data_IF_743746389199
#
_entry.id   IF_743746389199
#
_cell.length_a   1.000
_cell.length_b   1.000
_cell.length_c   1.000
_cell.angle_alpha   90.00
_cell.angle_beta   90.00
_cell.angle_gamma   90.00
#
_symmetry.space_group_name_H-M   'P 1'
#
loop_
_entity.id
_entity.type
_entity.pdbx_description
1 polymer ?
#
# COMPACT_ATOMS: atom_id res chain seq x y z
N UNK A 1 -58.56 -25.63 31.93
CA UNK A 1 -58.18 -26.31 30.84
C UNK A 1 -59.38 -27.53 30.80
N UNK A 2 -58.83 -28.84 30.80
CA UNK A 2 -59.88 -29.94 30.82
C UNK A 2 -61.36 -30.21 31.93
N UNK A 3 -61.24 -29.14 32.81
CA UNK A 3 -62.74 -29.09 33.62
C UNK A 3 -63.55 -27.74 33.16
N UNK A 4 -63.05 -27.04 32.53
CA UNK A 4 -63.66 -26.07 31.91
C UNK A 4 -64.26 -26.38 30.11
N UNK A 5 -63.74 -27.30 29.68
CA UNK A 5 -64.10 -27.82 28.78
C UNK A 5 -65.12 -28.95 28.41
N UNK A 6 -65.19 -29.58 30.01
CA UNK A 6 -66.25 -30.77 30.18
C UNK A 6 -67.28 -30.00 30.54
N UNK A 7 -66.96 -28.92 31.21
CA UNK A 7 -68.66 -28.15 31.59
C UNK A 7 -69.08 -27.64 30.18
N UNK A 8 -68.39 -26.82 29.38
CA UNK A 8 -68.82 -26.50 27.89
C UNK A 8 -69.66 -27.19 27.22
N UNK A 9 -68.98 -28.77 27.26
CA UNK A 9 -69.73 -29.72 26.81
C UNK A 9 -71.17 -30.37 27.52
N UNK A 10 -71.18 -29.89 28.27
CA UNK A 10 -72.22 -30.45 29.56
C UNK A 10 -73.56 -29.38 29.12
N UNK A 11 -73.14 -28.20 29.44
CA UNK A 11 -74.04 -27.34 28.45
C UNK A 11 -74.70 -26.92 27.25
N UNK A 12 -73.54 -27.75 26.18
CA UNK A 12 -73.73 -27.58 24.55
C UNK A 12 -74.67 -29.01 24.61
N UNK A 13 -74.99 -30.12 25.53
CA UNK A 13 -75.50 -31.39 25.24
C UNK A 13 -77.05 -30.36 26.01
N UNK A 14 -77.35 -29.90 26.84
CA UNK A 14 -78.31 -29.63 27.67
C UNK A 14 -79.48 -28.84 26.89
N UNK A 15 -78.35 -28.10 25.71
CA UNK A 15 -79.07 -27.08 24.82
C UNK A 15 -79.53 -28.08 24.08
N UNK A 16 -78.75 -28.71 23.66
CA UNK A 16 -78.88 -29.73 22.75
C UNK A 16 -80.18 -30.68 22.60
N UNK A 17 -80.23 -30.83 24.02
CA UNK A 17 -81.35 -31.72 23.88
C UNK A 17 -82.37 -30.79 24.32
N UNK A 18 -82.85 -29.83 24.29
CA UNK A 18 -83.22 -28.55 24.77
C UNK A 18 -84.37 -28.51 23.19
N UNK A 19 -82.98 -28.19 22.20
CA UNK A 19 -83.52 -27.91 20.90
C UNK A 19 -84.37 -28.90 20.01
N UNK A 20 -83.65 -30.15 20.73
CA UNK A 20 -84.48 -31.77 20.71
C UNK A 20 -85.80 -31.71 20.65
N UNK A 21 -86.34 -31.51 21.82
CA UNK A 21 -87.49 -31.15 22.25
C UNK A 21 -88.30 -30.62 21.85
N UNK A 22 -87.68 -29.56 21.73
CA UNK A 22 -88.84 -28.49 20.93
C UNK A 22 -89.19 -28.39 19.30
N UNK A 23 -88.07 -29.14 18.87
CA UNK A 23 -88.27 -29.05 17.06
C UNK A 23 -88.49 -30.28 17.10
N UNK A 24 -90.12 -31.26 17.22
CA UNK A 24 -90.20 -32.72 16.76
C UNK A 24 -90.54 -32.87 15.32
N UNK A 25 -90.25 -31.75 14.53
CA UNK A 25 -91.21 -31.86 13.07
C UNK A 25 -89.84 -32.42 12.17
N UNK A 26 -90.78 -33.12 11.16
CA UNK A 26 -89.69 -33.07 10.12
C UNK A 26 -89.86 -32.61 8.91
N UNK A 27 -88.50 -32.46 8.55
CA UNK A 27 -87.95 -31.61 6.57
C UNK A 27 -88.13 -32.93 6.04
N UNK A 28 -88.59 -32.98 4.71
CA UNK A 28 -88.55 -33.70 3.49
C UNK A 28 -87.54 -32.90 2.67
N UNK A 29 -86.06 -33.84 2.79
CA UNK A 29 -84.74 -33.47 2.04
C UNK A 29 -84.46 -34.20 0.80
N UNK A 30 -84.61 -33.80 -0.51
CA UNK A 30 -84.82 -34.47 -1.66
C UNK A 30 -83.62 -34.23 -2.21
N UNK A 31 -82.78 -35.63 -2.21
CA UNK A 31 -81.36 -35.69 -2.35
C UNK A 31 -81.12 -36.10 -3.96
N UNK A 32 -80.10 -36.06 -4.36
CA UNK A 32 -79.84 -36.48 -5.88
C UNK A 32 -80.18 -37.83 -6.59
N UNK A 33 -81.25 -37.35 -7.66
CA UNK A 33 -82.22 -38.97 -7.91
C UNK A 33 -83.74 -38.55 -7.40
N UNK A 34 -84.18 -37.68 -6.98
CA UNK A 34 -85.64 -37.42 -6.85
C UNK A 34 -85.54 -38.07 -5.38
N UNK A 35 -84.85 -38.59 -4.55
CA UNK A 35 -85.50 -39.39 -3.69
C UNK A 35 -85.70 -38.48 -2.76
N UNK A 36 -86.82 -38.47 -1.89
CA UNK A 36 -87.33 -37.69 -0.51
C UNK A 36 -86.89 -38.61 0.69
N UNK A 37 -86.46 -37.78 1.83
CA UNK A 37 -86.12 -38.70 3.02
C UNK A 37 -86.51 -37.44 3.86
N UNK A 38 -87.40 -37.71 5.00
CA UNK A 38 -88.23 -37.19 5.80
C UNK A 38 -86.98 -37.53 6.90
N UNK A 39 -86.80 -36.40 7.50
CA UNK A 39 -85.42 -36.15 8.62
C UNK A 39 -86.08 -34.93 9.53
N UNK A 40 -85.77 -35.45 10.94
CA UNK A 40 -86.49 -34.28 11.99
C UNK A 40 -85.26 -33.63 12.18
N UNK A 41 -85.51 -32.16 12.40
CA UNK A 41 -85.10 -31.20 11.93
C UNK A 41 -83.19 -30.89 13.04
N UNK A 42 -83.55 -31.47 13.83
CA UNK A 42 -82.39 -31.50 14.79
C UNK A 42 -81.35 -32.36 14.19
N UNK A 43 -81.68 -33.44 13.21
CA UNK A 43 -80.63 -33.84 12.63
C UNK A 43 -79.86 -33.26 11.58
N UNK A 44 -80.71 -32.42 11.18
CA UNK A 44 -80.34 -31.42 9.72
C UNK A 44 -79.23 -30.16 10.85
N UNK A 45 -79.51 -29.67 12.07
CA UNK A 45 -78.51 -29.04 12.83
C UNK A 45 -77.05 -29.55 13.05
N UNK A 46 -77.26 -31.15 13.49
CA UNK A 46 -76.42 -31.45 13.86
C UNK A 46 -75.44 -31.91 12.69
N UNK A 47 -75.82 -31.68 11.63
CA UNK A 47 -75.00 -32.14 10.54
C UNK A 47 -74.37 -30.94 10.29
N UNK A 48 -74.99 -29.92 10.44
CA UNK A 48 -74.71 -28.51 9.69
C UNK A 48 -73.16 -28.29 11.10
N UNK A 49 -73.87 -27.82 11.87
CA UNK A 49 -72.84 -27.86 13.28
C UNK A 49 -71.20 -28.76 13.50
N UNK A 50 -71.74 -30.38 12.33
CA UNK A 50 -70.32 -31.42 12.38
C UNK A 50 -69.87 -30.54 11.10
N UNK A 51 -70.40 -30.60 10.24
CA UNK A 51 -69.84 -29.91 8.73
C UNK A 51 -69.16 -28.74 9.37
N UNK A 52 -69.29 -27.83 10.18
CA UNK A 52 -68.93 -26.56 10.39
C UNK A 52 -67.50 -26.86 11.21
N UNK A 53 -67.64 -27.33 12.18
CA UNK A 53 -66.69 -28.16 13.14
C UNK A 53 -65.19 -29.16 12.32
N UNK A 54 -66.23 -29.76 11.26
CA UNK A 54 -64.67 -30.57 11.05
C UNK A 54 -64.26 -29.56 9.64
N UNK A 55 -64.86 -28.91 9.22
CA UNK A 55 -64.12 -28.19 7.90
C UNK A 55 -62.57 -26.96 8.90
N UNK A 56 -63.35 -26.99 10.04
CA UNK A 56 -62.52 -25.33 10.99
C UNK A 56 -61.27 -26.80 11.56
N UNK A 57 -61.47 -28.19 11.79
CA UNK A 57 -60.73 -29.71 11.84
C UNK A 57 -59.67 -29.44 10.86
N UNK A 58 -60.19 -29.67 9.91
CA UNK A 58 -59.44 -29.78 8.18
C UNK A 58 -58.51 -28.70 7.94
N UNK A 59 -59.23 -27.07 8.61
CA UNK A 59 -58.24 -26.21 8.31
C UNK A 59 -57.18 -26.09 9.35
N UNK A 60 -57.33 -26.49 10.39
CA UNK A 60 -55.96 -26.25 11.51
C UNK A 60 -55.38 -27.57 11.15
N UNK A 61 -55.26 -28.35 10.70
CA UNK A 61 -54.58 -29.64 10.55
C UNK A 61 -53.69 -29.45 9.52
N UNK A 62 -54.04 -28.41 8.67
CA UNK A 62 -53.62 -28.18 7.08
C UNK A 62 -52.42 -26.88 7.70
N UNK A 63 -53.29 -26.14 8.68
CA UNK A 63 -52.33 -24.88 8.90
C UNK A 63 -51.01 -25.57 9.81
N UNK A 64 -51.58 -26.39 10.50
CA UNK A 64 -50.26 -26.77 11.20
C UNK A 64 -49.49 -27.86 10.46
N UNK A 65 -49.69 -28.55 10.21
CA UNK A 65 -48.96 -29.82 9.13
C UNK A 65 -48.18 -28.53 8.29
N UNK A 66 -48.82 -27.13 7.89
CA UNK A 66 -47.72 -26.52 6.49
C UNK A 66 -46.86 -25.99 7.91
N UNK A 67 -46.95 -25.65 9.35
CA UNK A 67 -45.68 -24.89 10.20
C UNK A 67 -45.34 -26.17 10.70
N UNK A 68 -44.94 -27.37 10.51
CA UNK A 68 -44.46 -28.73 11.07
C UNK A 68 -43.67 -28.76 10.03
N UNK A 69 -43.66 -28.79 8.63
CA UNK A 69 -43.09 -29.02 7.22
C UNK A 69 -42.09 -27.61 7.41
N UNK A 70 -42.54 -26.31 7.41
CA UNK A 70 -41.65 -25.07 7.35
C UNK A 70 -40.45 -25.55 8.87
N UNK A 71 -41.29 -25.39 9.79
CA UNK A 71 -40.45 -26.10 10.97
C UNK A 71 -38.97 -27.26 10.50
N UNK A 72 -39.51 -27.74 10.45
CA UNK A 72 -38.69 -28.78 9.54
C UNK A 72 -37.94 -29.22 8.19
N UNK A 73 -38.14 -28.13 7.97
CA UNK A 73 -37.00 -27.87 6.53
C UNK A 73 -35.98 -26.47 7.20
N UNK A 74 -36.46 -25.72 7.79
CA UNK A 74 -35.58 -24.84 8.71
C UNK A 74 -35.04 -25.28 9.54
N UNK A 75 -35.16 -26.56 10.63
CA UNK A 75 -34.32 -27.50 11.16
C UNK A 75 -32.79 -27.99 9.84
N UNK A 76 -33.44 -29.01 9.23
CA UNK A 76 -32.78 -29.39 8.45
C UNK A 76 -31.73 -28.23 7.61
N UNK A 77 -32.31 -26.96 7.40
CA UNK A 77 -31.42 -26.26 6.93
C UNK A 77 -30.52 -26.15 7.51
N UNK A 78 -30.75 -25.72 8.43
CA UNK A 78 -29.99 -24.89 9.70
C UNK A 78 -28.64 -26.44 10.06
N UNK A 79 -29.17 -27.37 9.97
CA UNK A 79 -28.25 -28.69 10.44
C UNK A 79 -27.51 -28.88 9.08
N UNK A 80 -27.64 -28.70 8.26
CA UNK A 80 -26.92 -28.83 6.74
C UNK A 80 -25.94 -27.20 6.93
N UNK A 81 -26.52 -26.20 7.40
CA UNK A 81 -25.67 -25.05 7.63
C UNK A 81 -24.69 -24.94 8.44
N UNK A 82 -24.89 -25.91 9.76
CA UNK A 82 -23.48 -26.68 10.75
C UNK A 82 -22.92 -27.19 10.47
N UNK A 83 -23.04 -28.19 9.42
CA UNK A 83 -21.90 -28.98 8.89
C UNK A 83 -21.19 -28.69 7.93
N UNK A 84 -21.65 -27.52 7.32
CA UNK A 84 -20.89 -26.87 6.14
C UNK A 84 -19.82 -26.29 6.49
N UNK A 85 -20.29 -25.20 8.11
CA UNK A 85 -19.59 -24.77 8.74
C UNK A 85 -18.68 -25.27 9.44
N UNK A 86 -19.00 -26.61 10.37
CA UNK A 86 -17.50 -27.18 10.71
C UNK A 86 -16.82 -27.83 9.31
N UNK A 87 -17.08 -27.83 8.11
CA UNK A 87 -15.79 -28.40 7.43
C UNK A 87 -15.39 -27.38 6.79
N UNK A 88 -15.69 -26.13 6.31
CA UNK A 88 -15.66 -24.81 6.34
C UNK A 88 -14.14 -24.43 7.43
N UNK A 89 -14.80 -24.84 8.68
CA UNK A 89 -13.23 -24.54 9.81
C UNK A 89 -12.39 -25.55 9.95
N UNK A 90 -12.92 -26.99 9.40
CA UNK A 90 -11.67 -27.97 9.25
C UNK A 90 -10.83 -27.14 8.56
N UNK A 91 -11.19 -27.25 7.26
CA UNK A 91 -10.51 -26.61 5.77
C UNK A 91 -9.65 -25.18 6.09
N UNK A 92 -10.35 -24.16 7.01
CA UNK A 92 -9.59 -23.09 7.26
C UNK A 92 -8.24 -23.50 7.96
N UNK A 93 -8.30 -24.53 8.91
CA UNK A 93 -7.61 -24.21 10.06
C UNK A 93 -6.59 -25.62 9.42
N UNK A 94 -6.88 -26.36 8.22
CA UNK A 94 -6.09 -26.54 7.36
C UNK A 94 -5.31 -25.94 6.72
N UNK A 95 -5.66 -25.09 6.22
CA UNK A 95 -5.14 -24.15 5.59
C UNK A 95 -4.22 -22.89 6.22
N UNK A 96 -4.57 -22.76 7.57
CA UNK A 96 -3.71 -21.73 8.48
C UNK A 96 -2.06 -22.92 8.62
N UNK A 97 -2.64 -24.06 8.78
CA UNK A 97 -1.43 -24.97 8.97
C UNK A 97 -0.54 -25.41 7.81
N UNK A 98 -0.77 -24.67 6.20
CA UNK A 98 -0.16 -24.71 5.17
C UNK A 98 -0.49 -26.39 4.65
N UNK A 99 -1.60 -27.10 5.02
CA UNK A 99 -1.66 -28.49 4.86
C UNK A 99 -2.53 -28.06 3.34
N UNK A 100 -2.51 -27.58 2.28
CA UNK A 100 -3.26 -26.83 1.26
C UNK A 100 -4.04 -27.97 0.66
N UNK A 101 -3.29 -29.28 0.45
CA UNK A 101 -3.89 -30.22 -0.62
C UNK A 101 -5.30 -30.42 0.19
N UNK A 102 -5.54 -31.36 2.28
CA UNK A 102 -5.87 -31.01 2.65
C UNK A 102 -7.20 -29.94 2.92
N UNK A 103 -7.02 -28.92 3.24
CA UNK A 103 -7.35 -27.49 3.28
C UNK A 103 -8.61 -27.49 1.49
N UNK A 104 -8.01 -27.38 0.44
CA UNK A 104 -8.79 -27.86 -0.90
C UNK A 104 -9.67 -28.86 -0.75
N UNK A 105 -9.33 -30.31 -0.11
CA UNK A 105 -10.61 -31.34 -0.32
C UNK A 105 -11.82 -30.81 0.76
N UNK A 106 -10.83 -30.59 1.47
CA UNK A 106 -12.50 -30.10 2.75
C UNK A 106 -13.21 -28.80 2.25
N UNK A 107 -12.46 -27.66 2.00
CA UNK A 107 -13.32 -26.73 1.32
C UNK A 107 -13.98 -26.50 0.41
N UNK A 108 -13.76 -27.79 -0.67
CA UNK A 108 -14.75 -28.25 -2.03
C UNK A 108 -15.85 -28.94 -1.26
N UNK A 109 -15.61 -29.85 -0.47
CA UNK A 109 -16.52 -30.10 0.24
C UNK A 109 -17.82 -29.41 0.74
N UNK A 110 -17.21 -28.07 1.54
CA UNK A 110 -17.68 -27.44 1.76
C UNK A 110 -18.74 -26.59 0.55
N UNK A 111 -18.02 -26.09 -0.29
CA UNK A 111 -18.80 -25.20 -0.89
C UNK A 111 -19.74 -26.39 -2.42
N UNK A 112 -19.86 -27.55 -2.18
CA UNK A 112 -20.24 -28.84 -2.88
C UNK A 112 -21.92 -28.63 -2.03
N UNK A 113 -21.59 -28.35 -0.64
CA UNK A 113 -22.57 -28.73 0.04
C UNK A 113 -23.31 -27.07 0.39
N UNK A 114 -22.52 -26.36 -0.12
CA UNK A 114 -22.75 -24.87 -0.45
C UNK A 114 -22.38 -23.83 -1.17
N UNK A 115 -23.01 -24.03 -2.34
CA UNK A 115 -21.95 -22.87 -3.66
C UNK A 115 -21.58 -21.49 -3.32
N UNK A 116 -22.94 -20.98 -2.28
CA UNK A 116 -22.59 -19.42 -2.29
C UNK A 116 -21.73 -19.59 -0.65
N UNK A 117 -21.12 -20.13 -0.36
CA UNK A 117 -20.39 -19.66 0.45
C UNK A 117 -19.01 -19.33 0.67
N UNK A 118 -19.08 -17.48 0.65
CA UNK A 118 -18.24 -16.79 0.38
C UNK A 118 -16.35 -16.82 1.02
N UNK A 119 -16.69 -17.39 2.06
CA UNK A 119 -15.49 -17.76 2.46
C UNK A 119 -14.62 -18.87 2.14
N UNK A 120 -15.30 -19.82 2.08
CA UNK A 120 -14.62 -20.72 1.42
C UNK A 120 -14.01 -20.89 -0.19
N UNK A 121 -14.71 -20.14 -1.23
CA UNK A 121 -14.52 -19.24 -1.97
C UNK A 121 -13.44 -18.83 -2.25
N UNK A 122 -13.33 -17.92 -0.91
CA UNK A 122 -12.21 -17.28 -0.60
C UNK A 122 -10.76 -17.67 -0.41
N UNK A 123 -10.75 -18.55 0.28
CA UNK A 123 -9.81 -19.44 1.13
C UNK A 123 -9.31 -20.66 -0.36
N UNK A 124 -10.17 -21.09 -0.74
CA UNK A 124 -10.00 -22.05 -2.05
C UNK A 124 -8.82 -21.02 -3.40
N UNK A 125 -9.29 -19.46 -3.34
CA UNK A 125 -8.64 -18.68 -4.37
C UNK A 125 -7.38 -18.27 -3.55
N UNK A 126 -7.02 -17.89 -2.22
CA UNK A 126 -5.51 -18.04 -1.66
C UNK A 126 -5.32 -19.17 -1.96
N UNK A 127 -5.34 -20.40 -2.07
CA UNK A 127 -4.50 -21.61 -2.02
C UNK A 127 -4.41 -21.87 -3.32
N UNK A 128 -5.23 -20.85 -4.31
CA UNK A 128 -4.46 -21.80 -5.84
C UNK A 128 -4.05 -20.40 -6.11
N UNK A 129 -4.16 -19.60 -5.64
CA UNK A 129 -2.68 -17.90 -5.73
C UNK A 129 -1.55 -18.58 -5.06
N UNK A 130 -1.30 -19.14 -3.64
CA UNK A 130 -0.44 -19.55 -3.36
C UNK A 130 0.61 -20.74 -4.43
N UNK A 131 -0.60 -21.31 -4.94
CA UNK A 131 0.37 -22.55 -5.95
C UNK A 131 0.25 -21.70 -7.55
N UNK A 132 0.72 -20.11 -7.20
CA UNK A 132 0.52 -19.97 -8.90
C UNK A 132 -0.06 -20.11 -9.91
N UNK A 133 -1.23 -20.79 -9.33
CA UNK A 133 -2.10 -21.35 -10.58
C UNK A 133 -3.38 -19.70 -10.07
N UNK A 134 -2.95 -18.83 -11.59
CA UNK A 134 -3.80 -17.28 -11.14
C UNK A 134 -5.19 -17.51 -11.85
N UNK A 135 -4.96 -18.31 -12.69
CA UNK A 135 -6.82 -18.46 -13.31
C UNK A 135 -7.49 -19.07 -12.52
N UNK A 136 -7.32 -20.26 -11.76
CA UNK A 136 -8.22 -21.04 -10.35
C UNK A 136 -8.30 -19.71 -9.41
N UNK A 137 -7.16 -18.88 -8.98
CA UNK A 137 -7.46 -18.19 -8.20
C UNK A 137 -8.91 -17.03 -8.62
N UNK A 138 -8.80 -16.55 -9.66
CA UNK A 138 -9.39 -15.94 -10.58
C UNK A 138 -10.85 -15.99 -10.67
N UNK A 139 -11.18 -17.38 -10.61
CA UNK A 139 -12.29 -17.98 -11.03
C UNK A 139 -13.34 -18.10 -9.25
N UNK A 140 -12.25 -18.52 -8.60
CA UNK A 140 -12.85 -18.65 -7.08
C UNK A 140 -12.88 -17.20 -6.45
N UNK A 141 -12.38 -16.14 -6.76
CA UNK A 141 -12.03 -14.81 -6.02
C UNK A 141 -13.72 -14.11 -7.10
N UNK A 142 -13.93 -14.44 -7.91
CA UNK A 142 -14.67 -13.78 -8.96
C UNK A 142 -16.00 -14.61 -8.66
N UNK A 143 -16.03 -16.31 -8.39
CA UNK A 143 -17.46 -16.48 -7.67
C UNK A 143 -17.65 -15.79 -6.16
N UNK A 144 -16.75 -15.72 -5.42
CA UNK A 144 -17.06 -14.91 -4.17
C UNK A 144 -17.29 -13.61 -4.36
N UNK A 145 -17.07 -12.64 -5.41
CA UNK A 145 -17.31 -11.28 -5.59
C UNK A 145 -18.99 -11.15 -5.94
N UNK A 146 -19.99 -12.27 -7.01
CA UNK A 146 -20.74 -12.40 -7.46
C UNK A 146 -21.70 -12.79 -6.48
N UNK A 147 -21.23 -13.18 -5.31
CA UNK A 147 -21.92 -13.57 -4.02
C UNK A 147 -22.44 -12.29 -3.13
N UNK A 148 -21.19 -11.89 -2.72
CA UNK A 148 -20.92 -10.85 -1.93
C UNK A 148 -20.45 -9.17 -2.71
N UNK A 149 -20.84 -8.55 -3.48
CA UNK A 149 -19.93 -7.86 -4.66
C UNK A 149 -19.68 -6.62 -3.02
N UNK A 150 -19.21 -5.80 -3.52
CA UNK A 150 -18.80 -4.60 -2.50
C UNK A 150 -17.68 -4.98 -1.36
N UNK A 151 -17.54 -6.47 -1.08
CA UNK A 151 -16.68 -7.16 0.02
C UNK A 151 -15.11 -6.57 0.02
N UNK A 152 -14.75 -6.07 0.96
CA UNK A 152 -13.23 -5.25 1.07
C UNK A 152 -12.44 -6.33 0.81
N UNK A 153 -12.44 -7.35 1.44
CA UNK A 153 -11.84 -8.72 1.72
C UNK A 153 -11.48 -9.39 0.16
N UNK A 154 -12.54 -9.34 -0.44
CA UNK A 154 -12.63 -9.56 -1.66
C UNK A 154 -12.36 -8.95 -3.15
N UNK A 155 -12.41 -7.77 -2.79
CA UNK A 155 -11.87 -6.68 -3.67
C UNK A 155 -10.29 -6.67 -3.23
N UNK A 156 -9.35 -6.83 -2.57
CA UNK A 156 -8.28 -6.50 -2.17
C UNK A 156 -7.27 -8.05 -2.68
N UNK A 157 -8.21 -9.15 -2.49
CA UNK A 157 -8.08 -10.23 -3.21
C UNK A 157 -7.62 -10.19 -4.94
N UNK A 158 -8.83 -9.55 -5.32
CA UNK A 158 -8.69 -9.46 -6.78
C UNK A 158 -7.82 -8.59 -7.29
N UNK A 159 -7.68 -7.53 -6.56
CA UNK A 159 -6.68 -6.64 -6.34
C UNK A 159 -4.71 -6.76 -6.09
N UNK A 160 -4.83 -7.78 -5.35
CA UNK A 160 -3.68 -8.26 -5.63
C UNK A 160 -3.52 -9.80 -6.63
N UNK A 161 -4.24 -10.31 -7.01
CA UNK A 161 -4.21 -11.36 -8.02
C UNK A 161 -4.09 -10.14 -9.15
N UNK A 162 -4.59 -9.00 -9.92
CA UNK A 162 -4.77 -8.32 -10.86
C UNK A 162 -3.19 -7.76 -10.66
N UNK A 163 -2.62 -7.66 -9.45
CA UNK A 163 -1.12 -6.90 -9.44
C UNK A 163 -0.18 -8.15 -9.85
N UNK A 164 -0.37 -9.10 -9.23
CA UNK A 164 0.75 -10.55 -9.64
C UNK A 164 0.36 -10.64 -11.10
N UNK A 165 0.07 -10.25 -11.97
CA UNK A 165 -0.66 -10.60 -13.51
C UNK A 165 0.15 -9.23 -14.25
N UNK A 166 0.21 -8.03 -13.00
CA UNK A 166 0.43 -7.28 -13.85
C UNK A 166 -0.71 -6.11 -14.68
N UNK A 167 -1.59 -6.53 -14.65
CA UNK A 167 -2.84 -5.39 -15.10
C UNK A 167 -3.01 -4.67 -13.98
N UNK A 168 -2.04 -3.31 -14.61
CA UNK A 168 -2.33 -2.32 -13.25
C UNK A 168 -3.85 -1.54 -13.44
N UNK A 169 -4.33 -1.45 -14.89
CA UNK A 169 -5.84 -0.78 -14.90
C UNK A 169 -6.97 -1.93 -13.82
N UNK A 170 -6.74 -2.69 -13.98
CA UNK A 170 -8.04 -4.10 -13.05
C UNK A 170 -7.60 -3.51 -11.95
N UNK A 171 -6.79 -3.83 -11.14
CA UNK A 171 -6.16 -3.67 -10.05
C UNK A 171 -6.34 -2.20 -9.41
N UNK A 172 -6.20 -0.96 -10.37
CA UNK A 172 -6.59 0.37 -9.66
C UNK A 172 -8.09 0.37 -9.77
N UNK A 173 -8.76 -0.42 -10.92
CA UNK A 173 -10.40 -0.50 -10.69
C UNK A 173 -10.88 -0.99 -9.39
N UNK A 174 -10.30 -2.09 -8.85
CA UNK A 174 -10.42 -2.41 -7.68
C UNK A 174 -10.12 -2.11 -6.51
N UNK A 175 -9.45 -1.04 -6.70
CA UNK A 175 -8.78 0.01 -5.23
C UNK A 175 -9.71 0.89 -5.24
N UNK A 176 -10.28 1.42 -6.33
CA UNK A 176 -11.65 2.43 -6.53
C UNK A 176 -12.31 2.04 -6.15
N UNK A 177 -12.74 0.70 -6.35
CA UNK A 177 -14.36 -0.05 -5.52
C UNK A 177 -14.04 -0.13 -4.11
N UNK A 178 -12.92 -0.53 -3.57
CA UNK A 178 -12.61 -0.06 -2.11
C UNK A 178 -13.24 1.23 -1.51
N UNK A 179 -12.32 2.46 -1.97
CA UNK A 179 -12.42 3.65 -1.72
C UNK A 179 -13.73 4.44 -2.04
N UNK A 180 -14.46 3.78 -2.90
CA UNK A 180 -16.10 4.08 -2.93
C UNK A 180 -16.99 3.81 -1.44
N UNK A 181 -16.46 2.31 -1.21
CA UNK A 181 -17.36 1.97 -0.18
C UNK A 181 -16.69 3.20 1.25
N UNK A 182 -15.40 3.22 1.45
CA UNK A 182 -14.72 3.79 2.60
C UNK A 182 -13.27 4.57 1.96
N UNK A 183 -13.44 5.87 1.61
CA UNK A 183 -12.30 6.86 0.78
C UNK A 183 -11.16 7.03 2.45
N UNK A 184 -11.85 6.93 3.40
CA UNK A 184 -10.57 6.61 4.16
C UNK A 184 -9.74 5.14 4.45
N UNK A 185 -9.96 4.67 3.98
CA UNK A 185 -9.47 2.80 3.86
C UNK A 185 -7.83 3.43 3.29
N UNK A 186 -7.38 3.44 4.97
CA UNK A 186 -5.98 3.83 4.64
C UNK A 186 -4.99 2.70 4.10
N UNK A 187 -5.26 1.33 4.11
CA UNK A 187 -5.04 0.52 3.14
C UNK A 187 -4.83 0.18 1.75
N UNK A 188 -6.67 0.64 1.67
CA UNK A 188 -6.55 0.87 -0.04
C UNK A 188 -5.76 2.07 -0.49
N UNK A 189 -5.27 2.87 0.18
CA UNK A 189 -4.62 4.00 -0.06
C UNK A 189 -3.29 3.72 -0.40
N UNK A 190 -2.78 3.20 0.50
CA UNK A 190 -1.46 2.87 0.65
C UNK A 190 -1.18 1.88 -0.80
N UNK A 191 -2.06 1.09 -1.19
CA UNK A 191 -1.93 0.00 -2.20
C UNK A 191 -1.52 0.55 -3.28
N UNK A 192 -2.69 1.73 -3.46
CA UNK A 192 -3.43 2.56 -4.66
C UNK A 192 -1.84 3.64 -4.96
N UNK A 193 -1.19 4.42 -3.89
CA UNK A 193 0.27 4.91 -3.86
C UNK A 193 0.89 3.96 -4.72
N UNK A 194 1.49 3.18 -3.63
CA UNK A 194 2.68 1.40 -4.26
C UNK A 194 2.45 1.35 -5.54
N UNK A 195 1.15 0.72 -6.32
CA UNK A 195 0.54 0.58 -7.45
C UNK A 195 1.46 2.17 -8.29
N UNK A 196 0.73 3.25 -7.87
CA UNK A 196 1.09 4.35 -9.08
C UNK A 196 3.10 4.20 -8.88
N UNK A 197 3.39 4.23 -8.01
CA UNK A 197 5.35 4.21 -7.80
C UNK A 197 5.57 3.12 -8.84
N UNK A 198 5.38 1.77 -8.57
CA UNK A 198 6.02 1.00 -9.58
C UNK A 198 5.42 1.44 -10.76
N UNK A 199 5.07 1.82 -11.14
CA UNK A 199 4.36 2.55 -12.45
C UNK A 199 4.61 3.59 -12.96
N UNK A 200 5.78 4.34 -11.73
CA UNK A 200 5.88 6.08 -12.39
C UNK A 200 5.20 6.75 -12.63
N UNK A 201 4.01 6.86 -12.54
CA UNK A 201 2.65 7.27 -12.57
C UNK A 201 2.59 8.76 -11.35
N UNK A 202 3.66 9.51 -10.92
CA UNK A 202 4.31 10.06 -10.05
C UNK A 202 2.94 11.28 -9.72
N UNK A 203 2.54 12.35 -10.93
CA UNK A 203 1.31 12.73 -10.48
C UNK A 203 -0.03 12.48 -9.55
N UNK A 204 -0.39 11.16 -10.55
CA UNK A 204 -1.26 10.41 -9.54
C UNK A 204 -1.33 10.51 -8.37
N UNK A 205 0.27 9.36 -8.07
CA UNK A 205 0.74 9.53 -6.93
C UNK A 205 0.38 10.35 -5.90
N UNK A 206 0.96 12.03 -6.47
CA UNK A 206 0.71 13.05 -5.14
C UNK A 206 -0.40 13.23 -4.51
N UNK A 207 -1.97 13.27 -5.93
CA UNK A 207 -2.91 13.25 -4.85
C UNK A 207 -3.32 12.10 -4.02
N UNK A 208 -2.95 10.13 -4.38
CA UNK A 208 -3.16 10.01 -3.05
C UNK A 208 -2.39 9.90 -1.96
N UNK A 209 -1.05 10.37 -1.77
CA UNK A 209 0.18 10.51 -0.85
C UNK A 209 -0.68 12.26 -0.13
N UNK A 210 -1.17 13.19 -0.65
CA UNK A 210 -2.35 13.98 -0.09
C UNK A 210 -3.35 13.63 0.80
N UNK A 211 -4.22 12.74 0.45
CA UNK A 211 -5.15 11.87 0.62
C UNK A 211 -5.05 11.27 2.10
N UNK A 212 -3.34 10.86 2.05
CA UNK A 212 -3.16 9.92 3.05
C UNK A 212 -2.29 10.94 4.24
N UNK A 213 -1.79 12.01 3.74
CA UNK A 213 -1.64 12.79 4.86
C UNK A 213 -2.94 13.54 5.67
N UNK A 214 -3.97 13.58 5.15
CA UNK A 214 -4.92 14.30 5.33
C UNK A 214 -6.20 13.24 6.22
N UNK A 215 -5.91 12.05 5.95
CA UNK A 215 -6.36 11.04 6.98
C UNK A 215 -6.16 10.99 8.04
N UNK A 216 -6.70 10.41 9.12
CA UNK A 216 -6.75 10.14 10.32
C UNK A 216 -5.54 9.29 10.69
N UNK A 217 -4.22 9.13 10.87
CA UNK A 217 -3.35 8.13 10.58
C UNK A 217 -2.06 8.74 11.88
N UNK A 218 -1.46 8.00 12.88
CA UNK A 218 -0.74 8.28 13.93
C UNK A 218 0.26 9.12 13.38
N UNK A 219 0.34 10.33 14.79
CA UNK A 219 1.47 11.47 14.48
C UNK A 219 2.93 10.62 13.63
N UNK A 220 3.21 10.20 13.94
CA UNK A 220 4.54 9.18 13.84
C UNK A 220 4.54 9.05 12.41
N UNK A 221 3.83 8.34 11.92
CA UNK A 221 3.53 7.72 11.02
C UNK A 221 3.01 8.76 9.74
N UNK A 222 2.64 10.23 9.95
CA UNK A 222 2.38 11.36 9.55
C UNK A 222 3.30 12.01 8.98
N UNK A 223 4.17 12.09 10.14
CA UNK A 223 5.75 12.58 9.51
C UNK A 223 6.46 11.70 9.02
N UNK A 224 6.65 10.34 8.93
CA UNK A 224 7.11 10.03 7.65
C UNK A 224 6.39 10.50 6.49
N UNK A 225 5.14 10.34 6.31
CA UNK A 225 4.41 10.43 5.32
C UNK A 225 4.36 12.05 4.49
N UNK A 226 4.65 12.87 5.52
CA UNK A 226 5.21 14.17 5.45
C UNK A 226 6.90 14.09 4.17
N UNK A 227 7.45 13.46 5.34
CA UNK A 227 8.94 13.26 4.18
C UNK A 227 9.04 12.34 3.16
N UNK A 228 8.14 11.79 3.17
CA UNK A 228 7.58 10.50 1.59
C UNK A 228 6.90 11.56 0.18
N UNK A 229 6.05 12.91 0.54
CA UNK A 229 5.80 13.70 0.44
C UNK A 229 6.75 14.11 -0.41
N UNK A 230 7.70 14.79 -0.10
CA UNK A 230 9.00 15.17 -0.57
C UNK A 230 9.95 14.23 -1.51
N UNK A 231 10.03 13.25 -1.10
CA UNK A 231 10.11 12.10 -1.98
C UNK A 231 9.61 12.04 -3.47
N UNK A 232 8.65 12.01 -3.27
CA UNK A 232 7.71 11.81 -4.37
C UNK A 232 7.68 12.70 -5.41
N UNK A 233 7.71 14.12 -4.54
CA UNK A 233 7.68 15.26 -5.77
C UNK A 233 8.94 15.27 -6.24
N UNK A 234 10.18 15.61 -5.61
CA UNK A 234 11.44 14.40 -6.02
C UNK A 234 11.22 13.51 -7.54
N UNK A 235 11.18 12.73 -7.66
CA UNK A 235 10.59 11.76 -8.63
C UNK A 235 9.60 11.84 -9.40
N UNK A 236 9.13 13.14 -9.49
CA UNK A 236 7.88 13.89 -10.20
C UNK A 236 8.85 14.69 -11.32
N UNK A 237 9.56 15.56 -10.48
CA UNK A 237 10.44 16.26 -11.25
C UNK A 237 11.39 15.88 -11.76
N UNK A 238 12.18 14.70 -11.46
CA UNK A 238 13.23 13.90 -12.16
C UNK A 238 12.29 13.59 -13.62
N UNK A 239 10.79 12.81 -13.00
CA UNK A 239 10.04 12.72 -14.73
C UNK A 239 9.98 13.46 -15.54
N UNK A 240 9.68 14.95 -15.15
CA UNK A 240 9.86 15.89 -16.01
C UNK A 240 10.91 16.13 -16.92
N UNK A 241 11.80 15.93 -16.08
CA UNK A 241 13.72 16.56 -16.64
C UNK A 241 13.49 15.32 -17.26
N UNK A 242 13.25 14.01 -17.63
CA UNK A 242 13.45 12.42 -18.27
C UNK A 242 12.49 12.88 -19.94
N UNK A 243 11.42 13.87 -19.58
CA UNK A 243 10.42 13.89 -20.46
C UNK A 243 10.78 14.94 -21.65
N UNK A 244 12.17 15.76 -20.55
CA UNK A 244 12.39 17.04 -21.62
C UNK A 244 11.41 18.79 -21.00
N UNK A 245 10.87 18.28 -20.17
CA UNK A 245 9.80 19.30 -19.88
C UNK A 245 10.50 20.33 -18.03
N UNK A 246 11.36 20.69 -18.67
CA UNK A 246 12.18 21.57 -17.84
C UNK A 246 11.49 22.53 -17.25
N UNK A 247 10.52 23.35 -17.57
CA UNK A 247 9.73 24.43 -16.74
C UNK A 247 9.29 23.80 -15.67
N UNK A 248 8.29 22.48 -16.10
CA UNK A 248 7.62 21.80 -15.06
C UNK A 248 8.19 21.20 -13.72
N UNK A 249 9.53 20.91 -14.24
CA UNK A 249 10.55 20.45 -13.45
C UNK A 249 11.20 21.03 -12.48
N UNK A 250 11.72 22.68 -12.91
CA UNK A 250 11.95 23.76 -11.95
C UNK A 250 11.01 24.10 -10.98
N UNK A 251 9.70 23.69 -11.77
CA UNK A 251 8.41 24.82 -10.55
C UNK A 251 8.20 23.70 -9.47
N UNK A 252 8.37 22.41 -9.85
CA UNK A 252 8.58 21.13 -8.22
C UNK A 252 9.59 21.25 -8.01
N UNK A 253 10.80 21.29 -8.13
CA UNK A 253 11.93 21.84 -7.17
C UNK A 253 12.09 23.12 -6.57
N UNK A 254 11.88 23.68 -7.47
CA UNK A 254 11.59 25.26 -6.44
C UNK A 254 10.88 24.89 -5.00
N UNK A 255 9.63 24.28 -5.08
CA UNK A 255 8.41 23.93 -4.36
C UNK A 255 9.50 23.20 -3.18
N UNK A 256 10.29 21.75 -4.05
CA UNK A 256 10.87 21.12 -3.11
C UNK A 256 11.44 21.74 -1.91
N UNK A 257 12.76 22.34 -2.37
CA UNK A 257 13.32 23.47 -1.71
C UNK A 257 12.64 24.47 -0.99
N UNK A 258 11.91 24.87 -1.19
CA UNK A 258 11.28 26.00 0.06
C UNK A 258 10.60 24.74 0.93
N UNK A 259 10.19 23.90 0.58
CA UNK A 259 9.57 22.75 1.67
C UNK A 259 10.89 22.32 2.96
N UNK A 260 12.20 22.05 2.24
CA UNK A 260 12.83 21.44 3.15
C UNK A 260 14.23 22.19 2.35
N UNK A 261 14.98 23.36 3.08
CA UNK A 261 16.01 23.86 2.24
C UNK A 261 17.41 23.14 2.34
N UNK A 262 16.84 21.89 3.35
CA UNK A 262 18.43 20.50 3.31
C UNK A 262 18.34 20.06 2.52
N UNK A 263 17.04 19.68 1.72
CA UNK A 263 17.29 18.77 0.38
C UNK A 263 18.24 18.75 -0.83
N UNK A 264 19.54 18.73 -0.12
CA UNK A 264 20.55 18.77 -1.72
C UNK A 264 20.08 17.96 -2.77
N UNK A 265 19.65 17.00 -2.93
CA UNK A 265 19.20 16.46 -4.58
C UNK A 265 18.17 17.37 -5.39
N UNK A 266 17.74 18.37 -4.42
CA UNK A 266 16.89 18.85 -4.89
C UNK A 266 17.34 20.08 -5.75
N UNK A 267 18.22 20.01 -5.11
CA UNK A 267 19.26 22.18 -5.45
C UNK A 267 20.26 21.02 -6.75
N UNK A 268 20.71 20.05 -6.82
CA UNK A 268 21.05 19.53 -7.80
C UNK A 268 20.24 19.11 -9.18
N UNK A 269 18.79 18.78 -9.04
CA UNK A 269 18.54 18.26 -9.90
C UNK A 269 17.67 20.11 -10.52
N UNK A 270 17.17 20.70 -9.57
CA UNK A 270 17.20 22.32 -10.09
C UNK A 270 17.92 22.81 -10.98
N UNK A 271 19.47 22.65 -10.71
CA UNK A 271 20.52 23.08 -11.76
C UNK A 271 20.42 22.56 -12.72
N UNK A 272 20.29 21.61 -12.69
CA UNK A 272 20.24 20.62 -13.97
C UNK A 272 19.21 20.75 -14.92
N UNK A 273 17.87 21.02 -14.31
CA UNK A 273 17.03 21.79 -15.00
C UNK A 273 17.21 23.23 -15.68
N UNK A 274 18.01 23.70 -15.00
CA UNK A 274 18.42 24.83 -15.50
C UNK A 274 19.02 25.04 -17.14
N UNK A 275 20.31 24.04 -16.77
CA UNK A 275 21.45 23.97 -17.41
C UNK A 275 20.92 23.44 -19.12
N UNK A 276 19.79 22.18 -18.76
CA UNK A 276 19.06 21.60 -20.12
C UNK A 276 17.93 22.78 -20.71
N UNK A 277 17.88 23.49 -19.60
CA UNK A 277 16.62 25.47 -20.46
C UNK A 277 17.28 26.26 -21.09
N UNK A 278 18.81 25.90 -20.58
CA UNK A 278 19.82 27.18 -21.22
C UNK A 278 20.01 28.19 -20.20
N UNK A 279 19.92 28.21 -18.69
CA UNK A 279 19.68 29.05 -17.98
C UNK A 279 20.97 28.65 -17.21
N UNK A 280 21.93 29.72 -17.43
CA UNK A 280 23.55 29.04 -17.07
C UNK A 280 23.54 29.49 -15.70
N UNK A 281 23.40 30.92 -15.54
CA UNK A 281 23.84 31.92 -14.03
C UNK A 281 22.27 31.39 -13.07
N UNK A 282 21.31 30.98 -13.36
CA UNK A 282 20.87 30.38 -12.55
C UNK A 282 20.81 28.78 -11.96
N UNK A 283 21.65 28.21 -12.60
CA UNK A 283 21.88 27.02 -12.42
C UNK A 283 23.00 27.28 -11.57
N UNK A 284 23.80 27.90 -11.59
CA UNK A 284 25.38 28.17 -10.50
C UNK A 284 24.82 29.42 -9.37
N UNK A 285 23.58 30.13 -9.55
CA UNK A 285 23.19 30.44 -8.11
C UNK A 285 22.36 29.25 -7.27
N UNK A 286 21.72 28.50 -8.30
CA UNK A 286 21.14 27.31 -6.91
C UNK A 286 22.04 26.53 -6.57
N UNK A 287 23.37 26.39 -7.15
CA UNK A 287 24.20 25.38 -6.58
C UNK A 287 25.11 26.38 -5.14
N UNK A 288 25.08 27.05 -5.60
CA UNK A 288 25.71 27.92 -4.25
C UNK A 288 24.92 28.67 -3.29
N UNK A 289 23.44 28.64 -3.56
CA UNK A 289 22.54 28.64 -2.19
C UNK A 289 22.08 27.14 -2.10
N UNK A 290 22.33 26.17 -2.49
CA UNK A 290 22.07 25.15 -1.81
C UNK A 290 23.39 24.53 -1.03
N UNK A 291 24.64 24.90 -1.60
CA UNK A 291 25.82 24.58 -0.74
C UNK A 291 26.15 25.90 0.51
N UNK A 292 25.15 26.65 0.49
CA UNK A 292 25.27 27.83 1.54
C UNK A 292 24.02 27.47 2.53
N UNK A 293 22.94 26.44 2.16
CA UNK A 293 21.88 26.40 2.91
C UNK A 293 22.20 24.57 3.74
N UNK A 294 23.00 23.85 3.49
CA UNK A 294 23.49 22.74 3.94
C UNK A 294 25.14 22.52 3.92
N UNK A 295 25.61 22.78 2.97
CA UNK A 295 27.11 22.33 3.20
C UNK A 295 27.71 21.33 2.58
N UNK A 296 26.80 21.07 1.85
CA UNK A 296 27.16 19.55 0.81
C UNK A 296 28.04 19.76 -0.32
N UNK A 297 29.28 18.99 -0.15
CA UNK A 297 30.46 19.43 -0.87
C UNK A 297 29.80 18.68 -2.23
N UNK A 298 28.96 17.98 -2.43
CA UNK A 298 27.98 17.43 -4.18
C UNK A 298 27.71 18.79 -4.93
N UNK A 299 27.80 19.32 -4.03
CA UNK A 299 26.75 21.14 -4.80
C UNK A 299 28.08 21.63 -5.35
N UNK A 300 29.10 22.48 -4.09
CA UNK A 300 30.32 22.52 -4.71
C UNK A 300 31.11 21.85 -5.75
N UNK A 301 31.16 20.95 -5.69
CA UNK A 301 31.77 19.72 -6.55
C UNK A 301 31.38 19.98 -8.33
N UNK A 302 29.54 20.24 -8.28
CA UNK A 302 28.96 20.56 -9.09
C UNK A 302 28.99 22.17 -9.95
N UNK A 303 29.15 22.41 -8.95
CA UNK A 303 29.79 23.75 -9.46
C UNK A 303 31.02 24.42 -9.73
N UNK A 304 31.85 23.85 -9.29
CA UNK A 304 32.92 24.11 -9.79
C UNK A 304 33.34 23.16 -11.07
N UNK A 305 32.84 22.00 -11.04
CA UNK A 305 32.78 21.28 -12.79
C UNK A 305 32.20 22.20 -13.62
N UNK A 306 31.04 23.07 -13.38
CA UNK A 306 30.62 24.35 -14.73
C UNK A 306 31.59 25.07 -14.59
N UNK A 307 32.13 26.01 -13.68
CA UNK A 307 32.53 27.34 -14.13
C UNK A 307 33.73 26.65 -14.24
N UNK A 308 34.59 26.01 -14.27
CA UNK A 308 35.48 24.83 -14.94
C UNK A 308 35.52 24.90 -16.70
N UNK A 309 34.54 23.98 -16.94
CA UNK A 309 33.70 23.72 -18.36
C UNK A 309 33.39 25.33 -19.02
N UNK A 310 33.04 26.83 -18.50
CA UNK A 310 33.19 27.63 -18.96
C UNK A 310 34.01 28.81 -18.98
N UNK A 311 35.62 28.19 -18.21
CA UNK A 311 36.90 28.67 -18.64
C UNK A 311 36.76 29.76 -17.60
N UNK A 312 36.34 29.50 -16.12
CA UNK A 312 36.05 30.52 -15.39
C UNK A 312 36.62 30.18 -13.97
N UNK A 313 37.75 29.64 -14.04
CA UNK A 313 38.23 28.77 -13.06
C UNK A 313 38.69 29.93 -11.53
N UNK A 314 38.66 31.29 -11.82
CA UNK A 314 38.99 32.45 -10.49
C UNK A 314 37.80 32.74 -10.15
N UNK A 315 36.60 32.56 -10.28
CA UNK A 315 34.77 32.25 -9.27
C UNK A 315 35.32 31.00 -8.68
N UNK A 316 35.64 29.97 -9.23
CA UNK A 316 35.85 28.90 -8.54
C UNK A 316 36.45 28.88 -7.29
N UNK A 317 37.78 29.33 -7.67
CA UNK A 317 38.99 30.34 -6.33
C UNK A 317 38.26 30.90 -5.77
N UNK A 318 37.08 31.89 -5.47
CA UNK A 318 36.73 32.68 -4.92
C UNK A 318 35.87 32.06 -4.08
N UNK A 319 34.91 31.22 -4.60
CA UNK A 319 33.88 30.09 -3.79
C UNK A 319 34.60 29.44 -2.73
N UNK A 320 35.24 29.07 -2.86
CA UNK A 320 36.49 27.99 -1.83
C UNK A 320 36.84 28.92 -1.11
N UNK A 321 37.04 29.49 -1.30
CA UNK A 321 37.84 30.95 -0.64
C UNK A 321 36.66 31.37 0.87
N UNK A 322 35.67 31.85 -0.11
CA UNK A 322 34.76 32.43 1.07
C UNK A 322 34.22 31.01 1.54
N UNK A 323 33.51 29.90 1.26
CA UNK A 323 33.73 28.84 2.04
C UNK A 323 34.44 28.56 3.65
N UNK A 324 35.84 28.53 2.84
CA UNK A 324 36.76 28.43 4.40
C UNK A 324 37.03 29.52 4.77
N UNK A 325 36.59 31.02 4.61
CA UNK A 325 36.48 32.34 5.67
C UNK A 325 35.45 31.96 6.88
N UNK A 326 34.08 31.17 5.61
CA UNK A 326 32.89 31.15 6.68
C UNK A 326 33.13 29.81 7.76
N UNK A 327 34.22 29.16 7.29
CA UNK A 327 34.36 27.85 8.17
C UNK A 327 35.94 27.66 8.21
N UNK A 328 36.81 28.40 9.00
CA UNK A 328 38.29 28.17 8.89
C UNK A 328 38.97 27.29 9.22
N UNK A 329 38.45 26.15 10.10
CA UNK A 329 38.77 24.76 10.71
C UNK A 329 38.17 23.41 9.57
N UNK A 330 37.59 23.80 8.44
CA UNK A 330 37.09 22.95 7.75
C UNK A 330 38.20 22.44 6.65
N UNK A 331 38.48 21.75 6.87
CA UNK A 331 40.24 20.45 6.59
C UNK A 331 39.29 20.41 4.96
N UNK A 332 38.43 19.80 5.02
CA UNK A 332 38.23 19.43 3.62
C UNK A 332 37.58 20.43 2.89
N UNK A 333 37.29 21.53 3.30
CA UNK A 333 37.47 22.97 1.63
C UNK A 333 38.88 23.35 1.44
N UNK A 334 39.66 23.00 2.25
CA UNK A 334 41.20 23.70 2.47
C UNK A 334 41.49 22.13 0.94
N UNK A 335 41.49 20.78 1.67
CA UNK A 335 41.65 20.00 1.01
C UNK A 335 40.90 20.34 -0.41
N UNK A 336 39.91 20.45 -1.21
CA UNK A 336 39.16 20.13 -2.56
C UNK A 336 39.56 22.21 -2.87
N UNK A 337 40.67 22.95 -2.27
CA UNK A 337 40.51 24.33 -2.31
C UNK A 337 42.36 24.06 -3.51
N UNK A 338 43.12 23.08 -2.38
CA UNK A 338 44.63 22.33 -2.88
C UNK A 338 44.37 21.55 -4.11
N UNK A 339 43.23 21.00 -4.29
CA UNK A 339 42.57 19.95 -5.60
C UNK A 339 42.18 20.88 -6.91
N UNK A 340 42.02 21.94 -6.15
CA UNK A 340 41.37 22.76 -7.70
C UNK A 340 42.52 23.37 -8.35
N UNK A 341 44.06 24.10 -7.25
CA UNK A 341 44.69 24.82 -7.48
C UNK A 341 45.91 23.76 -8.47
N UNK A 342 46.22 22.49 -7.64
CA UNK A 342 46.41 21.22 -8.70
C UNK A 342 46.04 21.41 -10.45
N UNK A 343 45.04 21.30 -10.52
CA UNK A 343 44.08 20.92 -11.62
C UNK A 343 44.14 21.96 -12.40
N UNK A 344 44.77 23.44 -12.12
CA UNK A 344 44.91 24.58 -12.24
C UNK A 344 46.50 24.72 -12.65
N UNK A 345 47.28 23.30 -12.63
CA UNK A 345 48.21 24.41 -12.77
C UNK A 345 49.25 24.74 -11.47
N UNK A 346 48.26 25.42 -10.70
CA UNK A 346 49.12 26.46 -9.62
C UNK A 346 49.97 26.15 -8.37
N UNK A 347 50.56 25.39 -8.72
CA UNK A 347 51.61 24.12 -7.97
C UNK A 347 52.25 24.72 -6.41
N UNK A 348 52.41 25.84 -6.96
CA UNK A 348 53.00 26.49 -5.30
C UNK A 348 51.88 26.60 -4.18
N UNK A 349 50.57 27.32 -4.90
CA UNK A 349 49.54 27.62 -3.90
C UNK A 349 48.88 26.44 -3.57
N UNK A 350 48.89 24.84 -4.61
CA UNK A 350 48.24 23.95 -4.21
C UNK A 350 49.01 23.33 -3.03
N UNK A 351 50.79 23.19 -3.18
CA UNK A 351 51.32 22.80 -1.90
C UNK A 351 51.15 23.69 -0.79
N UNK A 352 50.71 24.79 -0.73
CA UNK A 352 50.65 25.80 0.48
C UNK A 352 49.49 25.63 1.19
N UNK A 353 48.26 25.66 0.32
CA UNK A 353 47.04 24.81 0.96
C UNK A 353 46.90 23.44 1.27
N UNK A 354 47.88 22.54 0.51
CA UNK A 354 47.61 21.43 1.29
C UNK A 354 47.81 20.82 2.26
N UNK A 355 49.35 21.79 2.50
CA UNK A 355 50.49 21.32 4.19
C UNK A 355 50.10 22.04 5.21
N UNK A 356 49.36 23.23 4.52
CA UNK A 356 48.10 24.03 5.94
C UNK A 356 46.88 23.03 6.45
N UNK A 357 46.65 21.84 5.76
CA UNK A 357 45.75 20.75 6.43
C UNK A 357 46.44 20.06 7.47
N UNK A 358 45.67 20.39 8.76
CA UNK A 358 46.01 20.17 10.06
C UNK A 358 45.65 18.41 9.72
N UNK A 359 46.61 17.16 9.29
CA UNK A 359 46.61 15.78 9.49
C UNK A 359 45.70 15.37 10.88
N UNK A 360 46.17 15.93 11.61
CA UNK A 360 45.27 14.95 12.93
C UNK A 360 43.72 15.13 12.75
N UNK A 361 42.94 16.13 12.25
CA UNK A 361 41.55 16.33 12.00
C UNK A 361 41.54 15.53 10.34
N UNK A 362 41.99 15.76 9.44
CA UNK A 362 41.73 15.60 7.90
C UNK A 362 43.63 14.58 7.63
N UNK A 363 43.36 13.16 7.94
CA UNK A 363 43.82 12.39 7.24
C UNK A 363 43.17 10.90 6.34
N UNK A 364 43.57 11.59 4.95
CA UNK A 364 43.03 10.83 4.00
C UNK A 364 43.91 10.18 3.01
N UNK A 365 44.05 8.89 2.49
CA UNK A 365 45.11 8.42 1.30
C UNK A 365 44.69 9.51 0.03
N UNK A 366 43.62 10.41 -0.33
CA UNK A 366 43.14 11.49 -1.23
C UNK A 366 44.28 12.57 -0.84
N UNK A 367 44.53 12.44 0.13
CA UNK A 367 45.59 14.18 0.77
C UNK A 367 46.51 13.59 -0.06
N UNK A 368 47.10 12.74 0.77
CA UNK A 368 48.65 11.97 0.46
C UNK A 368 48.77 11.61 -0.96
N UNK A 369 47.74 11.24 -1.77
CA UNK A 369 47.95 11.10 -3.15
C UNK A 369 48.26 12.62 -3.53
N UNK A 370 47.53 13.54 -3.53
CA UNK A 370 47.48 14.97 -3.42
C UNK A 370 49.04 15.16 -3.44
N UNK A 371 49.50 15.33 -2.30
CA UNK A 371 50.96 15.99 -1.65
C UNK A 371 51.58 15.05 -2.63
N UNK A 372 51.71 13.94 -2.76
CA UNK A 372 52.78 12.98 -3.65
C UNK A 372 52.95 13.53 -5.15
N UNK A 373 51.36 14.05 -5.76
CA UNK A 373 51.94 14.56 -7.04
C UNK A 373 52.38 16.05 -7.19
N UNK A 374 51.33 16.43 -5.85
CA UNK A 374 52.34 18.20 -6.07
C UNK A 374 53.74 17.86 -5.90
N UNK A 375 54.62 17.09 -4.93
CA UNK A 375 55.56 16.99 -5.12
C UNK A 375 56.54 16.39 -6.44
N UNK A 376 55.91 15.25 -7.17
CA UNK A 376 56.53 14.82 -8.36
C UNK A 376 56.53 16.51 -9.33
N UNK A 377 55.64 17.10 -9.78
CA UNK A 377 55.28 18.37 -9.87
C UNK A 377 56.49 19.17 -10.10
N UNK A 378 57.06 19.28 -8.79
CA UNK A 378 57.65 19.54 -8.62
C UNK A 378 59.29 19.47 -8.32
N UNK A 379 59.58 17.95 -8.98
CA UNK A 379 60.71 16.99 -9.04
C UNK A 379 60.98 16.72 -8.21
N UNK A 380 60.27 16.62 -6.88
CA UNK A 380 60.73 16.46 -5.64
C UNK A 380 60.45 14.52 -5.06
N UNK A 381 61.13 13.68 -5.45
CA UNK A 381 60.78 12.47 -5.91
C UNK A 381 60.83 11.71 -4.53
N UNK A 382 62.20 12.16 -3.57
CA UNK A 382 62.23 11.68 -2.03
C UNK A 382 60.56 12.05 -1.61
N UNK A 383 60.18 13.12 -1.34
CA UNK A 383 59.13 13.52 -0.62
C UNK A 383 57.59 12.89 -1.36
N UNK A 384 58.01 13.05 -2.63
CA UNK A 384 56.82 12.04 -3.19
C UNK A 384 56.15 10.80 -2.97
N UNK A 385 57.27 9.96 -3.12
CA UNK A 385 57.34 8.46 -2.75
C UNK A 385 57.10 8.00 -1.35
N UNK A 386 57.43 9.16 0.11
CA UNK A 386 57.24 9.35 1.48
C UNK A 386 55.52 9.28 1.17
N UNK A 387 54.65 10.43 0.73
CA UNK A 387 53.65 10.65 0.70
C UNK A 387 52.55 9.48 -0.16
N UNK A 388 53.21 9.03 -0.76
CA UNK A 388 52.61 8.08 -1.55
C UNK A 388 52.95 6.56 -0.68
N UNK A 389 53.44 6.42 -0.10
CA UNK A 389 53.52 5.19 0.59
C UNK A 389 52.70 5.32 1.86
N UNK A 390 52.63 6.71 2.60
CA UNK A 390 51.78 7.16 3.50
C UNK A 390 50.06 6.85 3.24
N UNK A 391 49.84 6.64 1.73
CA UNK A 391 48.81 6.46 0.71
C UNK A 391 48.14 5.38 0.72
N UNK A 392 49.40 4.54 0.51
CA UNK A 392 49.35 2.96 0.69
C UNK A 392 48.95 2.43 2.09
N UNK A 393 49.78 2.73 3.07
CA UNK A 393 49.63 2.71 4.56
C UNK A 393 47.79 2.57 4.67
N UNK A 394 47.32 3.20 4.06
CA UNK A 394 45.52 3.39 4.78
C UNK A 394 44.78 2.19 3.91
N UNK A 395 44.90 1.34 5.15
CA UNK A 395 43.56 0.18 4.74
C UNK A 395 42.53 0.16 3.72
N UNK A 396 42.33 0.99 3.00
CA UNK A 396 40.95 1.27 2.31
C UNK A 396 40.79 1.40 1.25
N UNK A 397 41.07 0.32 -0.05
CA UNK A 397 40.93 0.39 -1.20
C UNK A 397 39.87 1.52 -1.72
N UNK A 398 40.39 2.19 -3.09
CA UNK A 398 39.44 2.81 -3.86
C UNK A 398 38.19 2.62 -3.30
N UNK A 399 37.50 4.22 -3.08
CA UNK A 399 36.30 4.48 -2.79
C UNK A 399 35.21 4.59 -3.77
N UNK A 400 34.11 4.35 -3.89
CA UNK A 400 33.42 4.97 -4.80
C UNK A 400 33.13 6.03 -4.33
N UNK A 401 32.35 7.12 -4.95
CA UNK A 401 32.81 8.70 -4.51
C UNK A 401 31.36 8.91 -3.75
N UNK A 402 30.37 7.99 -3.86
CA UNK A 402 29.02 8.50 -3.09
C UNK A 402 28.78 7.11 -2.49
N UNK A 403 28.19 7.56 -1.50
CA UNK A 403 27.55 6.38 -0.45
C UNK A 403 26.03 6.80 0.12
N UNK A 404 25.56 6.11 0.67
CA UNK A 404 23.97 6.44 1.30
C UNK A 404 24.00 6.20 3.07
N UNK A 405 24.37 7.81 3.61
CA UNK A 405 24.46 7.67 5.29
C UNK A 405 23.54 7.46 5.90
N UNK A 406 22.29 6.29 5.24
CA UNK A 406 21.70 5.62 6.18
C UNK A 406 21.79 4.12 5.97
N UNK A 407 21.88 3.05 4.49
CA UNK A 407 22.29 1.96 4.58
C UNK A 407 23.30 1.67 4.00
N UNK A 408 25.12 2.66 4.01
CA UNK A 408 26.10 2.43 3.56
C UNK A 408 26.19 2.12 2.27
N UNK A 409 25.62 1.59 1.50
CA UNK A 409 25.69 1.28 0.28
C UNK A 409 26.15 2.45 -1.00
N UNK A 410 26.89 1.68 -1.83
CA UNK A 410 27.90 3.10 -2.22
C UNK A 410 27.88 2.88 -3.84
N UNK A 411 27.93 4.25 -4.28
CA UNK A 411 27.56 3.99 -5.85
C UNK A 411 29.08 5.17 -6.68
N UNK A 412 29.21 4.99 -7.95
CA UNK A 412 30.26 5.55 -8.92
C UNK A 412 29.23 7.02 -9.41
N UNK A 413 27.94 6.60 -9.09
CA UNK A 413 26.97 7.85 -9.46
C UNK A 413 26.38 8.29 -8.60
N UNK A 414 26.17 9.81 -8.45
CA UNK A 414 25.13 10.46 -7.38
C UNK A 414 23.47 10.03 -7.66
N UNK A 415 22.73 9.52 -6.58
CA UNK A 415 21.43 9.63 -6.83
C UNK A 415 20.60 9.89 -5.62
N UNK A 416 19.93 10.67 -6.20
CA UNK A 416 18.85 11.07 -4.94
C UNK A 416 18.10 10.59 -4.28
N UNK A 417 17.75 9.59 -4.74
CA UNK A 417 16.76 8.29 -3.85
C UNK A 417 18.11 6.80 -4.18
N UNK A 418 18.21 6.22 -2.97
CA UNK A 418 19.03 5.35 -2.96
C UNK A 418 18.30 3.99 -3.36
N UNK A 419 19.33 3.47 -4.04
CA UNK A 419 18.40 1.81 -4.99
C UNK A 419 18.46 1.12 -3.60
N UNK A 420 19.29 1.18 -2.73
CA UNK A 420 19.22 -0.05 -1.65
C UNK A 420 17.84 0.25 -0.85
N UNK A 421 17.97 1.64 0.32
CA UNK A 421 17.22 1.42 1.34
C UNK A 421 16.06 2.02 0.51
N UNK A 422 16.10 2.67 -0.53
CA UNK A 422 15.07 3.28 -1.21
C UNK A 422 14.23 5.02 -1.02
N UNK A 423 15.33 5.20 0.26
CA UNK A 423 15.26 6.78 1.10
C UNK A 423 16.07 7.74 0.36
N UNK A 424 14.97 9.17 -0.11
CA UNK A 424 15.71 10.26 -0.88
C UNK A 424 16.68 11.00 0.07
N UNK A 425 17.59 11.67 -0.72
CA UNK A 425 18.62 12.49 0.34
C UNK A 425 19.06 12.27 1.13
N UNK A 426 19.97 10.84 0.81
CA UNK A 426 20.82 10.01 2.00
C UNK A 426 21.82 10.30 1.44
N UNK A 427 22.52 10.25 0.05
CA UNK A 427 23.45 10.28 -0.42
C UNK A 427 24.66 11.32 -0.11
N UNK A 428 25.62 10.94 0.15
CA UNK A 428 26.77 12.15 0.32
C UNK A 428 27.98 11.12 -0.35
N UNK A 429 29.08 12.57 -0.01
CA UNK A 429 30.67 12.59 -1.33
C UNK A 429 30.95 12.08 -0.22
N UNK A 430 32.18 10.23 0.18
CA UNK A 430 32.47 9.79 0.18
C UNK A 430 33.75 10.21 0.37
N UNK A 431 34.38 10.99 0.89
CA UNK A 431 35.52 11.98 0.94
C UNK A 431 36.96 11.16 2.26
N UNK A 432 35.96 9.74 2.88
CA UNK A 432 36.38 10.03 3.87
C UNK A 432 36.59 8.67 4.18
N UNK A 433 36.03 8.02 3.86
CA UNK A 433 35.21 6.55 4.47
C UNK A 433 34.43 6.54 5.15
N UNK A 434 33.54 7.39 5.25
CA UNK A 434 32.27 8.35 6.44
C UNK A 434 30.89 7.41 6.44
N UNK A 435 30.58 6.87 5.38
CA UNK A 435 29.70 6.00 4.98
C UNK A 435 29.66 4.72 5.62
N UNK A 436 30.56 4.18 6.59
CA UNK A 436 30.24 3.23 7.43
C UNK A 436 29.37 4.10 8.74
N UNK A 437 28.10 2.51 8.81
CA UNK A 437 27.13 2.31 9.73
C UNK A 437 28.39 1.87 11.12
#
# INVERSE_FOLDING_TARGET
MAKLYGFLIIIFLAALSLLAYLNKGTVGLTVWEGKTYELPIISLILISTFIGIFSILIVVVIRDARRYVDYWQKQRQEKKALKVQEVYSKGRDAFFASRYDEACELLQRAIESNPSHVNALLRLGDIYFSKDDLAKARDFYTKANRIKPRSVEILLSLEKLSEKEKKWQEALRYLDNILEINDENISALYRKRNLFEANKKWAELLDVQYKIIKSDIPIKEKQKEQKNLLGFKYELGNYYLEEGAADKAIKVFRSLIKADPNFTAAYLLLAEAYLKAGNVEEAEDVLEKGYNANSAFILLARLEDHLIAMGEPGKTIELYQKAIQKDPGNQKLQFFLAKLYYRLEMIDYALEAAVAIDTALFDSSNLHILLGNIYERRTQHSKAVEEFKKAMKAEKPFMSPFCCAKCGYTSKDWTGRCPECRLWNTFALDIDGTCKA
#
